data_IF_294196956836
#
_entry.id   IF_294196956836
#
_cell.length_a   1.000
_cell.length_b   1.000
_cell.length_c   1.000
_cell.angle_alpha   90.00
_cell.angle_beta   90.00
_cell.angle_gamma   90.00
#
_symmetry.space_group_name_H-M   'P 1'
#
loop_
_entity.id
_entity.type
_entity.pdbx_description
1 polymer ?
#
# COMPACT_ATOMS: atom_id res chain seq x y z
N UNK A 1 7.61 -8.22 -12.81
CA UNK A 1 6.17 -7.60 -12.11
C UNK A 1 7.21 -6.03 -12.17
N UNK A 2 6.56 -4.50 -12.71
CA UNK A 2 6.81 -3.72 -12.25
C UNK A 2 6.66 -3.04 -10.92
N UNK A 3 7.48 -1.73 -10.53
CA UNK A 3 6.91 -1.21 -9.35
C UNK A 3 5.37 -0.89 -8.96
N UNK A 4 4.61 -0.74 -10.00
CA UNK A 4 3.42 0.02 -10.07
C UNK A 4 2.42 -1.39 -9.93
N UNK A 5 2.90 -2.67 -10.98
CA UNK A 5 1.97 -3.59 -11.05
C UNK A 5 1.97 -4.16 -9.27
N UNK A 6 3.29 -3.99 -8.45
CA UNK A 6 3.68 -4.11 -7.34
C UNK A 6 2.55 -3.67 -5.89
N UNK A 7 2.46 -2.14 -5.79
CA UNK A 7 2.03 -1.72 -5.55
C UNK A 7 0.50 -1.88 -5.82
N UNK A 8 0.05 -1.80 -6.65
CA UNK A 8 -1.54 -2.02 -7.32
C UNK A 8 -1.86 -3.59 -6.95
N UNK A 9 -1.18 -4.61 -6.52
CA UNK A 9 -1.37 -5.65 -5.95
C UNK A 9 -1.50 -5.62 -4.52
N UNK A 10 -0.92 -5.23 -3.44
CA UNK A 10 -0.86 -4.41 -1.89
C UNK A 10 -2.28 -3.44 -1.82
N UNK A 11 -2.54 -2.72 -2.80
CA UNK A 11 -3.42 -1.89 -2.85
C UNK A 11 -4.65 -2.51 -2.27
N UNK A 12 -4.79 -3.08 -3.66
CA UNK A 12 -5.92 -4.01 -3.87
C UNK A 12 -6.65 -4.84 -2.65
N UNK A 13 -5.70 -5.08 -2.06
CA UNK A 13 -5.69 -6.18 -0.97
C UNK A 13 -5.93 -5.92 0.55
N UNK A 14 -5.58 -4.65 0.64
CA UNK A 14 -5.65 -3.62 1.71
C UNK A 14 -6.90 -2.96 1.48
N UNK A 15 -7.43 -2.66 0.24
CA UNK A 15 -8.92 -2.10 -0.52
C UNK A 15 -9.90 -3.51 0.26
N UNK A 16 -9.62 -4.69 -0.03
CA UNK A 16 -10.53 -6.13 0.14
C UNK A 16 -10.66 -6.06 1.61
N UNK A 17 -9.31 -5.90 2.19
CA UNK A 17 -9.80 -6.10 3.66
C UNK A 17 -10.66 -5.12 4.84
N UNK A 18 -10.52 -3.61 3.92
CA UNK A 18 -11.19 -3.04 4.64
C UNK A 18 -13.14 -2.49 3.56
N UNK A 19 -13.79 -3.45 3.52
CA UNK A 19 -14.89 -3.40 3.12
C UNK A 19 -15.54 -1.79 3.26
N UNK A 20 -15.77 -1.33 3.96
CA UNK A 20 -16.51 -0.06 4.45
C UNK A 20 -15.84 0.42 4.03
N UNK A 21 -14.75 0.84 3.15
CA UNK A 21 -13.80 2.13 2.56
C UNK A 21 -13.60 1.40 0.96
N UNK A 22 -13.85 0.41 0.36
CA UNK A 22 -13.75 -0.13 -0.42
C UNK A 22 -14.23 0.66 -1.77
N UNK A 23 -15.18 0.88 -1.49
CA UNK A 23 -15.55 1.80 -3.40
C UNK A 23 -14.88 3.07 -3.18
N UNK A 24 -14.59 3.56 -1.92
CA UNK A 24 -14.28 5.12 -2.28
C UNK A 24 -13.02 5.07 -2.34
N UNK A 25 -11.64 4.03 -1.95
CA UNK A 25 -10.37 3.74 -2.12
C UNK A 25 -10.56 3.36 -3.43
N UNK A 26 -10.74 2.40 -3.89
CA UNK A 26 -10.99 1.92 -5.25
C UNK A 26 -11.07 3.03 -6.29
N UNK A 27 -12.19 4.01 -6.22
CA UNK A 27 -12.09 5.09 -6.88
C UNK A 27 -10.86 6.44 -6.52
N UNK A 28 -10.57 6.65 -5.87
CA UNK A 28 -9.39 6.89 -5.41
C UNK A 28 -7.84 6.52 -6.29
N UNK A 29 -8.07 5.45 -5.95
CA UNK A 29 -6.73 4.70 -6.54
C UNK A 29 -6.29 5.02 -8.14
N UNK A 30 -7.99 4.50 -8.75
CA UNK A 30 -8.01 4.80 -9.96
C UNK A 30 -7.92 6.06 -10.71
N UNK A 31 -7.42 7.05 -9.71
CA UNK A 31 -7.37 8.27 -10.55
C UNK A 31 -5.94 8.75 -9.60
N UNK A 32 -5.07 8.42 -9.14
CA UNK A 32 -4.53 8.45 -8.39
C UNK A 32 -3.27 8.62 -9.35
N UNK A 33 -2.15 9.51 -9.35
CA UNK A 33 -0.98 9.64 -9.68
C UNK A 33 0.23 9.15 -8.97
N UNK A 34 1.34 8.87 -9.03
CA UNK A 34 2.67 8.92 -8.07
C UNK A 34 3.25 10.32 -8.39
N UNK A 35 3.32 10.51 -7.21
CA UNK A 35 4.21 11.88 -7.23
C UNK A 35 5.57 11.55 -6.57
N UNK A 36 5.67 10.35 -6.02
CA UNK A 36 6.98 10.20 -5.72
C UNK A 36 7.44 9.15 -4.98
N UNK A 37 8.14 8.49 -5.46
CA UNK A 37 9.21 7.29 -4.63
C UNK A 37 10.23 7.14 -3.41
N UNK A 38 10.37 6.81 -2.91
CA UNK A 38 11.55 6.94 -1.55
C UNK A 38 11.71 5.60 -1.15
N UNK A 39 13.32 5.10 -1.51
CA UNK A 39 13.13 3.75 -0.95
C UNK A 39 14.54 4.11 0.55
N UNK A 40 13.71 3.59 1.36
CA UNK A 40 14.61 4.30 2.69
C UNK A 40 14.80 2.75 3.50
N UNK A 41 16.30 2.04 3.61
CA UNK A 41 16.62 1.22 3.84
C UNK A 41 15.65 1.43 5.48
N UNK A 42 15.11 0.26 5.86
CA UNK A 42 14.20 -1.23 5.54
C UNK A 42 13.19 -1.37 4.37
N UNK A 43 12.72 -0.01 3.91
CA UNK A 43 11.32 -0.15 3.28
C UNK A 43 11.31 1.11 2.10
N UNK A 44 9.84 0.78 1.78
CA UNK A 44 9.93 2.22 1.03
C UNK A 44 8.85 3.11 1.20
N UNK A 45 8.48 4.26 0.58
CA UNK A 45 7.48 5.19 0.43
C UNK A 45 6.88 5.25 -0.92
N UNK A 46 5.54 5.32 -1.13
CA UNK A 46 4.89 5.70 -2.35
C UNK A 46 4.10 6.61 -2.43
N UNK A 47 3.94 7.98 -3.01
CA UNK A 47 2.94 9.26 -2.34
C UNK A 47 2.57 9.17 -3.67
N UNK A 48 1.08 9.73 -3.33
CA UNK A 48 0.14 9.88 -4.42
C UNK A 48 -1.06 11.31 -4.32
N UNK A 49 -0.86 11.77 -5.98
CA UNK A 49 -1.68 12.50 -5.64
C UNK A 49 -3.05 11.80 -6.44
N UNK A 50 -4.40 12.30 -5.47
CA UNK A 50 -5.93 11.66 -6.12
C UNK A 50 -6.49 12.63 -7.10
N UNK A 51 -6.86 12.11 -7.65
CA UNK A 51 -7.88 13.06 -9.45
C UNK A 51 -9.48 13.38 -8.64
N UNK A 52 -9.44 11.90 -8.24
CA UNK A 52 -11.27 12.28 -7.97
C UNK A 52 -11.27 12.46 -6.50
N UNK A 53 -11.36 13.72 -6.32
CA UNK A 53 -11.99 14.43 -5.56
C UNK A 53 -13.04 14.05 -4.30
N UNK A 54 -14.41 13.51 -5.07
CA UNK A 54 -15.05 13.64 -5.14
C UNK A 54 -15.46 12.09 -4.41
N UNK A 55 -14.66 11.21 -4.24
CA UNK A 55 -14.28 9.84 -3.47
C UNK A 55 -13.57 10.31 -1.93
N UNK A 56 -13.83 11.01 -1.62
CA UNK A 56 -13.25 11.83 -0.25
C UNK A 56 -14.41 10.32 1.03
N UNK A 57 -13.25 9.83 2.39
CA UNK A 57 -13.77 9.20 3.10
C UNK A 57 -14.75 9.96 3.93
N UNK A 58 -13.86 11.48 3.99
CA UNK A 58 -14.69 12.46 5.12
C UNK A 58 -13.62 13.63 5.57
N UNK A 59 -14.17 14.86 5.73
CA UNK A 59 -13.32 15.96 6.22
C UNK A 59 -12.38 15.36 7.59
N UNK A 60 -11.28 15.23 7.20
CA UNK A 60 -10.39 15.42 8.62
C UNK A 60 -10.43 13.74 9.08
N UNK A 61 -10.21 12.71 8.16
CA UNK A 61 -10.39 11.30 8.06
C UNK A 61 -8.89 11.19 7.93
N UNK A 62 -7.98 10.93 9.08
CA UNK A 62 -6.88 10.11 8.94
C UNK A 62 -7.26 8.75 9.24
N UNK A 63 -6.10 7.85 8.74
CA UNK A 63 -6.19 6.60 9.09
C UNK A 63 -5.33 5.41 8.57
N UNK A 64 -4.60 4.60 9.09
CA UNK A 64 -3.53 3.62 8.58
C UNK A 64 -4.36 2.35 8.83
N UNK A 65 -3.99 2.14 7.09
CA UNK A 65 -5.24 0.81 6.40
C UNK A 65 -3.92 0.14 6.03
N UNK A 66 -3.86 -1.54 7.32
CA UNK A 66 -2.78 -2.81 6.99
C UNK A 66 -3.01 -3.42 7.88
N UNK A 67 -3.24 -5.17 7.77
CA UNK A 67 -3.30 -5.87 8.55
C UNK A 67 -2.13 -7.38 7.98
N UNK A 68 -2.14 -7.61 6.44
CA UNK A 68 -1.48 -8.53 6.01
C UNK A 68 -0.03 -8.68 5.61
N UNK A 69 0.20 -9.85 6.10
CA UNK A 69 2.13 -10.15 5.65
C UNK A 69 1.94 -10.41 4.48
N UNK A 70 3.19 -10.20 3.77
CA UNK A 70 3.31 -10.53 2.38
C UNK A 70 4.91 -11.09 2.29
N UNK A 71 5.18 -12.17 1.70
CA UNK A 71 6.25 -12.50 1.36
C UNK A 71 6.86 -11.83 -0.18
N UNK A 72 8.09 -11.03 -0.19
CA UNK A 72 8.76 -10.39 -1.46
C UNK A 72 10.03 -10.96 -1.41
N UNK A 73 10.44 -11.77 -2.57
CA UNK A 73 11.92 -11.83 -3.17
C UNK A 73 12.43 -13.07 -1.99
N UNK A 74 11.04 -13.64 -1.32
CA UNK A 74 11.98 -14.84 -0.19
C UNK A 74 12.45 -13.70 1.03
N UNK A 75 11.71 -12.86 1.38
CA UNK A 75 12.42 -11.93 2.53
C UNK A 75 12.07 -13.01 3.72
N UNK A 76 13.35 -12.92 4.73
CA UNK A 76 13.30 -14.26 6.10
C UNK A 76 11.77 -14.16 6.70
N UNK A 77 11.91 -12.70 7.32
CA UNK A 77 10.74 -12.47 7.85
C UNK A 77 9.54 -11.87 7.08
N UNK A 78 9.72 -11.87 5.67
CA UNK A 78 8.19 -11.06 4.99
C UNK A 78 8.31 -9.39 5.47
N UNK A 79 7.07 -8.85 4.71
CA UNK A 79 6.70 -7.76 4.37
C UNK A 79 5.80 -7.19 4.85
N UNK A 80 5.75 -5.90 5.38
CA UNK A 80 4.05 -5.41 5.71
C UNK A 80 3.91 -4.18 5.22
N UNK A 81 2.53 -3.40 5.22
CA UNK A 81 2.22 -2.54 4.66
C UNK A 81 1.04 -1.70 5.21
N UNK A 82 1.45 -0.76 4.83
CA UNK A 82 0.83 0.56 5.36
C UNK A 82 -0.01 1.37 4.40
N UNK A 83 -0.97 1.62 4.21
CA UNK A 83 -1.77 2.68 2.92
C UNK A 83 -2.76 3.82 4.24
N UNK A 84 -1.86 4.72 3.93
CA UNK A 84 -1.97 6.10 4.78
C UNK A 84 -2.98 7.11 4.17
N UNK A 85 -4.08 7.19 4.78
CA UNK A 85 -4.94 8.09 4.35
C UNK A 85 -4.78 9.48 5.32
N UNK A 86 -4.77 10.56 4.53
CA UNK A 86 -5.22 11.94 5.22
C UNK A 86 -5.97 12.40 4.36
N UNK A 87 -6.72 13.29 5.69
CA UNK A 87 -8.17 14.42 5.27
C UNK A 87 -8.81 13.56 4.53
N UNK A 88 -8.95 12.26 4.52
CA UNK A 88 -10.10 11.40 3.65
C UNK A 88 -9.33 10.69 2.28
N UNK A 89 -8.71 11.08 2.15
CA UNK A 89 -7.74 10.97 0.98
C UNK A 89 -6.52 9.86 1.01
N UNK A 90 -6.62 8.93 0.15
CA UNK A 90 -4.82 8.14 -0.17
C UNK A 90 -3.96 9.13 0.32
N UNK A 91 -2.96 9.49 0.94
CA UNK A 91 -1.61 10.26 1.04
C UNK A 91 -0.34 9.22 0.17
N UNK A 92 -0.50 7.85 0.69
CA UNK A 92 1.09 7.05 0.69
C UNK A 92 0.92 5.71 0.85
N UNK A 93 1.11 4.58 -0.29
CA UNK A 93 1.84 3.29 0.75
C UNK A 93 2.72 3.44 0.91
N UNK A 94 3.01 2.94 2.32
CA UNK A 94 4.39 2.74 3.40
C UNK A 94 4.44 0.58 2.81
N UNK A 95 5.72 0.41 2.90
CA UNK A 95 6.26 -0.41 3.18
C UNK A 95 7.44 -0.75 3.46
N UNK A 96 7.42 -2.30 4.84
CA UNK A 96 9.17 -2.21 5.51
C UNK A 96 8.97 -3.34 5.35
N UNK A 97 9.87 -4.23 5.82
CA UNK A 97 11.26 -5.14 6.17
C UNK A 97 11.14 -5.16 7.52
N UNK A 98 11.29 -6.59 8.06
CA UNK A 98 11.71 -6.74 9.50
C UNK A 98 13.49 -6.72 9.29
N UNK A 99 14.07 -5.76 9.60
CA UNK A 99 15.77 -5.79 9.62
C UNK A 99 16.51 -6.09 8.36
N UNK A 100 15.58 -6.24 6.98
CA UNK A 100 16.24 -6.86 6.20
C UNK A 100 16.67 -5.84 5.05
N UNK A 101 17.18 -5.50 4.26
CA UNK A 101 16.98 -4.44 3.12
C UNK A 101 15.93 -4.64 2.49
N UNK A 102 15.69 -3.43 1.73
CA UNK A 102 14.53 -3.66 0.74
C UNK A 102 14.85 -3.94 -0.62
N UNK A 103 14.56 -5.38 -1.32
CA UNK A 103 15.21 -5.22 -2.11
C UNK A 103 14.97 -4.29 -3.45
N UNK A 104 15.81 -4.09 -4.48
CA UNK A 104 15.85 -3.52 -5.66
C UNK A 104 15.39 -3.60 -6.39
N UNK A 105 14.55 -4.74 -6.58
CA UNK A 105 13.51 -5.30 -7.44
C UNK A 105 12.75 -6.14 -7.20
N UNK A 106 11.43 -6.19 -7.60
CA UNK A 106 10.60 -6.97 -7.12
C UNK A 106 10.64 -8.21 -7.90
N UNK A 107 10.65 -9.21 -7.78
CA UNK A 107 10.58 -10.51 -8.95
C UNK A 107 9.19 -10.93 -8.28
N UNK A 108 9.02 -11.47 -7.00
CA UNK A 108 8.29 -12.19 -6.85
C UNK A 108 7.68 -11.56 -5.49
N UNK A 109 6.13 -11.97 -5.07
CA UNK A 109 5.42 -11.17 -4.15
C UNK A 109 4.20 -12.54 -4.50
N UNK A 110 3.75 -12.41 -2.98
CA UNK A 110 2.86 -13.55 -2.54
C UNK A 110 2.38 -13.16 -1.10
N UNK A 111 1.13 -12.85 -0.57
CA UNK A 111 0.33 -12.97 0.49
C UNK A 111 0.98 -14.12 1.26
N UNK A 112 0.86 -14.34 2.71
CA UNK A 112 1.54 -15.18 3.75
C UNK A 112 0.56 -15.04 4.51
N UNK A 113 -0.14 -16.49 4.07
CA UNK A 113 -1.50 -17.18 4.76
C UNK A 113 -1.44 -17.03 6.60
N UNK A 114 -2.24 -16.49 7.10
CA UNK A 114 -1.92 -17.11 8.56
C UNK A 114 -2.61 -17.75 8.48
N UNK A 115 -2.15 -19.12 9.50
CA UNK A 115 -2.49 -19.86 9.74
C UNK A 115 -3.74 -19.79 11.19
N UNK A 116 -4.95 -19.75 10.69
CA UNK A 116 -5.85 -19.55 12.16
C UNK A 116 -5.85 -21.07 12.76
#
# INVERSE_FOLDING_TARGET
MTYDEFEKTIIEDIIQTYPEYAEKLARQYGSATVVKRTVNNPGFYTYYEIGDKTASLGDGVDLQLGENQWNINGLKYGSDYILWIKNGFISSLEGFSYGEPWPAKITEVSKIKRCD
#
